data_IF_324759460788
#
_entry.id   IF_324759460788
#
_cell.length_a   1.000
_cell.length_b   1.000
_cell.length_c   1.000
_cell.angle_alpha   90.00
_cell.angle_beta   90.00
_cell.angle_gamma   90.00
#
_symmetry.space_group_name_H-M   'P 1'
#
loop_
_entity.id
_entity.type
_entity.pdbx_description
1 polymer ?
#
# COMPACT_ATOMS: atom_id res chain seq x y z
N UNK A 1 7.34 0.59 -11.02
CA UNK A 1 6.94 0.81 -9.85
C UNK A 1 7.08 -0.03 -9.10
N UNK A 2 7.01 0.17 -7.62
CA UNK A 2 7.47 -0.56 -6.44
C UNK A 2 6.36 -0.78 -5.77
N UNK A 3 5.89 -2.21 -5.22
CA UNK A 3 5.21 -2.90 -4.11
C UNK A 3 6.07 -3.46 -2.72
N UNK A 4 6.23 -2.47 -2.39
CA UNK A 4 7.12 -2.78 -1.13
C UNK A 4 6.48 -3.30 0.62
N UNK A 5 6.07 -4.66 0.25
CA UNK A 5 5.59 -5.47 1.48
C UNK A 5 6.19 -5.36 2.89
N UNK A 6 5.50 -4.35 3.45
CA UNK A 6 5.36 -4.29 5.15
C UNK A 6 4.96 -5.08 6.09
N UNK A 7 5.74 -4.99 6.98
CA UNK A 7 4.17 -5.56 8.47
C UNK A 7 3.72 -4.19 8.93
N UNK A 8 2.43 -4.83 9.91
CA UNK A 8 1.33 -3.50 10.01
C UNK A 8 2.13 -2.36 10.79
N UNK A 9 3.28 -2.20 11.20
CA UNK A 9 3.89 -1.43 11.74
C UNK A 9 4.93 -0.50 11.07
N UNK A 10 5.50 -1.24 9.48
CA UNK A 10 6.54 -1.00 8.69
C UNK A 10 6.10 -0.09 7.96
N UNK A 11 5.13 0.79 8.31
CA UNK A 11 5.35 1.98 7.56
C UNK A 11 5.48 3.06 7.83
N UNK A 12 6.29 3.45 9.33
CA UNK A 12 7.18 4.16 9.65
C UNK A 12 7.85 3.62 10.08
N UNK A 13 9.54 4.30 9.98
CA UNK A 13 10.62 3.99 10.56
C UNK A 13 11.11 2.32 9.94
N UNK A 14 11.06 2.50 9.11
CA UNK A 14 11.19 0.77 8.36
C UNK A 14 12.99 1.11 7.05
N UNK A 15 13.73 0.82 7.89
CA UNK A 15 15.34 0.88 7.01
C UNK A 15 15.34 -0.08 5.73
N UNK A 16 14.43 -0.66 5.53
CA UNK A 16 14.19 -1.76 4.00
C UNK A 16 13.27 -0.97 3.61
N UNK A 17 12.33 -0.38 3.92
CA UNK A 17 11.58 0.38 3.09
C UNK A 17 12.27 1.80 2.18
N UNK A 18 12.92 2.16 3.67
CA UNK A 18 14.12 3.38 2.45
C UNK A 18 15.16 2.95 1.83
N UNK A 19 15.31 2.05 1.68
CA UNK A 19 16.00 1.38 0.85
C UNK A 19 15.79 1.00 -0.53
N UNK A 20 14.51 0.79 -0.45
CA UNK A 20 13.09 0.31 -1.59
C UNK A 20 12.80 2.00 -2.35
N UNK A 21 12.84 2.87 -1.31
CA UNK A 21 12.43 4.50 -1.82
C UNK A 21 13.77 4.61 -2.37
N UNK A 22 15.16 4.69 -1.62
CA UNK A 22 16.26 5.21 -2.22
C UNK A 22 16.47 4.74 -3.75
N UNK A 23 16.35 3.05 -3.85
CA UNK A 23 16.44 2.43 -5.63
C UNK A 23 15.40 2.89 -5.92
N UNK A 24 14.14 2.92 -5.90
CA UNK A 24 13.05 3.71 -7.03
C UNK A 24 13.51 5.05 -7.22
N UNK A 25 13.80 5.80 -6.12
CA UNK A 25 13.76 7.27 -6.95
C UNK A 25 15.71 7.34 -7.84
N UNK A 26 16.39 6.14 -7.80
CA UNK A 26 17.55 6.16 -8.81
C UNK A 26 17.28 5.70 -9.87
N UNK A 27 15.92 4.85 -9.92
CA UNK A 27 14.98 4.74 -11.38
C UNK A 27 13.84 5.38 -11.91
N UNK A 28 13.44 6.57 -11.37
CA UNK A 28 12.83 6.90 -11.53
C UNK A 28 11.09 6.58 -11.45
N UNK A 29 11.07 5.47 -10.00
CA UNK A 29 10.13 4.46 -9.99
C UNK A 29 8.97 4.71 -8.45
N UNK A 30 7.54 4.95 -8.75
CA UNK A 30 7.20 5.17 -7.41
C UNK A 30 6.86 3.81 -6.61
N UNK A 31 7.27 4.23 -5.45
CA UNK A 31 6.96 3.17 -4.24
C UNK A 31 5.40 3.07 -3.76
N UNK A 32 4.89 1.91 -3.35
CA UNK A 32 3.95 1.71 -3.07
C UNK A 32 3.93 0.71 -1.93
N UNK A 33 3.68 1.30 -0.05
CA UNK A 33 4.59 0.19 0.36
C UNK A 33 2.56 -0.01 0.96
N UNK A 34 2.53 -1.35 1.24
CA UNK A 34 1.13 -2.31 1.67
C UNK A 34 1.72 -3.58 2.20
N UNK A 35 0.71 -3.73 3.30
CA UNK A 35 0.70 -4.92 4.36
C UNK A 35 0.43 -5.59 3.69
N UNK A 36 0.58 -6.83 2.72
CA UNK A 36 -0.38 -8.21 2.37
C UNK A 36 -1.70 -9.11 3.28
N UNK A 37 -0.44 -9.20 4.70
CA UNK A 37 -1.28 -9.71 5.81
C UNK A 37 -3.13 -9.11 5.73
N UNK A 38 -2.90 -7.85 6.40
CA UNK A 38 -3.70 -7.23 6.57
C UNK A 38 -4.48 -6.70 5.17
N UNK A 39 -4.14 -6.62 4.38
CA UNK A 39 -5.05 -7.13 2.81
C UNK A 39 -5.72 -7.84 2.97
N UNK A 40 -5.25 -8.94 2.99
CA UNK A 40 -5.41 -10.60 3.04
C UNK A 40 -7.47 -10.45 4.11
N UNK A 41 -6.79 -10.04 5.07
CA UNK A 41 -7.89 -10.20 6.10
C UNK A 41 -8.82 -8.92 5.74
N UNK A 42 -8.86 -7.88 5.13
CA UNK A 42 -9.67 -7.02 4.47
C UNK A 42 -10.28 -7.77 3.68
N UNK A 43 -9.61 -8.10 2.50
CA UNK A 43 -10.35 -9.39 1.81
C UNK A 43 -11.54 -10.35 2.06
N UNK A 44 -11.45 -10.78 2.91
CA UNK A 44 -12.26 -11.58 3.86
C UNK A 44 -13.38 -10.88 4.59
N UNK A 45 -13.19 -9.72 4.77
CA UNK A 45 -14.36 -9.04 5.56
C UNK A 45 -15.07 -8.78 4.65
N UNK A 46 -16.84 -8.35 5.15
CA UNK A 46 -18.14 -8.12 4.24
C UNK A 46 -17.62 -6.65 4.56
N UNK A 47 -18.50 -6.18 3.30
CA UNK A 47 -18.15 -4.38 2.78
C UNK A 47 -18.71 -3.38 4.22
N UNK A 48 -19.45 -3.78 5.36
CA UNK A 48 -20.41 -3.44 6.32
C UNK A 48 -18.92 -2.98 7.63
N UNK A 49 -17.65 -4.26 7.53
CA UNK A 49 -17.11 -4.29 8.47
C UNK A 49 -15.70 -3.84 8.11
N UNK A 50 -15.69 -3.77 6.57
CA UNK A 50 -14.55 -3.00 6.09
C UNK A 50 -13.98 -1.30 6.82
N UNK A 51 -14.98 -0.62 7.00
CA UNK A 51 -14.82 0.91 7.47
C UNK A 51 -13.99 0.67 8.97
N UNK A 52 -14.67 -0.09 9.57
CA UNK A 52 -14.67 -0.30 11.19
C UNK A 52 -13.15 -0.75 11.81
N UNK A 53 -12.61 -2.03 10.70
CA UNK A 53 -11.40 -2.47 10.95
C UNK A 53 -10.57 -1.73 10.55
N UNK A 54 -10.48 -0.98 9.17
CA UNK A 54 -9.74 0.12 9.12
C UNK A 54 -9.38 1.23 9.15
N UNK A 55 -10.48 1.86 10.25
CA UNK A 55 -10.42 2.84 11.02
C UNK A 55 -9.39 2.36 12.75
N UNK A 56 -9.81 1.07 12.96
CA UNK A 56 -9.17 0.58 14.07
C UNK A 56 -7.53 0.35 13.68
N UNK A 57 -7.14 0.22 12.72
CA UNK A 57 -5.70 0.34 12.29
C UNK A 57 -5.22 1.73 11.88
N UNK A 58 -5.96 2.70 12.38
CA UNK A 58 -5.81 4.09 11.45
C UNK A 58 -5.69 4.37 9.91
N UNK A 59 -6.14 3.64 9.10
CA UNK A 59 -5.86 3.54 8.10
C UNK A 59 -7.42 3.91 7.41
N UNK A 60 -6.97 4.93 6.32
CA UNK A 60 -8.61 5.70 6.00
C UNK A 60 -8.57 4.68 4.57
N UNK A 61 -7.77 4.13 4.22
CA UNK A 61 -8.22 3.28 2.64
C UNK A 61 -7.36 1.91 2.55
N UNK A 62 -8.03 1.09 2.16
CA UNK A 62 -7.06 -0.12 1.82
C UNK A 62 -5.69 0.15 0.92
N UNK A 63 -4.46 -0.56 1.73
CA UNK A 63 -3.19 0.11 0.19
C UNK A 63 -3.48 -1.03 -0.91
N UNK A 64 -4.05 -1.80 -0.81
CA UNK A 64 -4.75 -2.42 -2.78
C UNK A 64 -5.08 -1.14 -3.57
N UNK A 65 -6.18 -0.17 -2.76
CA UNK A 65 -6.58 0.65 -3.94
C UNK A 65 -5.29 1.85 -4.17
N UNK A 66 -4.38 1.78 -3.20
CA UNK A 66 -3.27 2.89 -3.88
C UNK A 66 -2.38 1.89 -4.81
N UNK A 67 -2.30 0.82 -5.16
CA UNK A 67 -1.67 -0.07 -5.80
C UNK A 67 -2.61 -0.05 -7.15
N UNK A 68 -3.26 -0.11 -7.30
CA UNK A 68 -4.34 0.01 -8.41
C UNK A 68 -4.43 1.41 -8.86
N UNK A 69 -4.40 2.71 -8.16
CA UNK A 69 -4.39 4.16 -8.62
C UNK A 69 -2.69 4.33 -9.32
N UNK A 70 -1.68 3.86 -8.31
CA UNK A 70 -0.26 4.21 -8.97
C UNK A 70 -0.64 2.84 -10.38
N UNK A 71 -0.96 1.80 -10.35
CA UNK A 71 -1.10 1.22 -11.89
C UNK A 71 -1.24 1.91 -13.15
N UNK A 72 -3.23 2.63 -12.72
CA UNK A 72 -3.56 3.19 -13.42
C UNK A 72 -2.53 4.62 -13.95
N UNK A 73 -2.33 4.97 -13.29
CA UNK A 73 -1.19 6.21 -13.28
C UNK A 73 0.03 5.46 -14.18
N UNK A 74 0.70 4.61 -13.55
CA UNK A 74 1.86 3.87 -14.52
C UNK A 74 1.50 3.85 -15.96
N UNK A 75 0.59 3.36 -16.84
CA UNK A 75 0.04 3.09 -17.79
C UNK A 75 -0.75 4.07 -18.73
N UNK A 76 -0.70 5.39 -17.97
CA UNK A 76 -1.06 6.46 -18.45
C UNK A 76 -2.38 6.42 -18.37
N UNK A 77 -3.47 5.79 -17.68
CA UNK A 77 -4.83 5.42 -17.83
C UNK A 77 -5.49 6.90 -17.03
N UNK A 78 -6.64 7.35 -17.96
CA UNK A 78 -7.44 8.54 -17.03
C UNK A 78 -8.93 7.87 -16.86
N UNK A 79 -9.62 8.71 -16.15
CA UNK A 79 -11.21 8.38 -15.75
C UNK A 79 -11.23 9.71 -15.38
#
# INVERSE_FOLDING_TARGET
MYVANVDEHGFADNPRLAAVEKRAAEEGAVVVPVCAAIEAEISQLEEADRADFLRELGLTEPGLDRVIRAAYQLLGLQT
#
